data_IF_150409583631
#
_entry.id   IF_150409583631
#
_cell.length_a   1.000
_cell.length_b   1.000
_cell.length_c   1.000
_cell.angle_alpha   90.00
_cell.angle_beta   90.00
_cell.angle_gamma   90.00
#
_symmetry.space_group_name_H-M   'P 1'
#
loop_
_entity.id
_entity.type
_entity.pdbx_description
1 polymer ?
#
# COMPACT_ATOMS: atom_id res chain seq x y z
N UNK A 1 -27.27 -13.20 40.36
CA UNK A 1 -27.15 -11.62 39.58
C UNK A 1 -26.49 -11.84 38.93
N UNK A 2 -26.54 -11.64 37.85
CA UNK A 2 -25.15 -11.23 36.53
C UNK A 2 -25.71 -9.85 36.13
N UNK A 3 -25.10 -8.90 36.47
CA UNK A 3 -25.35 -7.49 35.26
C UNK A 3 -24.35 -7.49 34.18
N UNK A 4 -25.17 -7.65 33.33
CA UNK A 4 -24.92 -7.32 31.97
C UNK A 4 -24.19 -5.71 31.20
N UNK A 5 -22.50 -6.42 30.75
CA UNK A 5 -22.12 -5.02 30.38
C UNK A 5 -22.89 -4.71 29.07
N UNK A 6 -22.77 -3.11 29.10
CA UNK A 6 -23.19 -2.25 28.13
C UNK A 6 -21.85 -2.02 27.06
N UNK A 7 -21.58 -3.09 26.00
CA UNK A 7 -20.79 -2.06 24.90
C UNK A 7 -21.17 -0.96 24.09
N UNK A 8 -20.73 -0.07 25.24
CA UNK A 8 -20.54 1.57 24.21
C UNK A 8 -20.02 1.35 22.86
N UNK A 9 -20.52 1.26 21.75
CA UNK A 9 -20.35 1.45 20.32
C UNK A 9 -19.81 2.94 19.73
N UNK A 10 -18.70 3.14 19.72
CA UNK A 10 -18.54 4.69 19.29
C UNK A 10 -18.50 4.78 17.87
N UNK A 11 -19.80 4.77 17.37
CA UNK A 11 -19.60 4.76 16.24
C UNK A 11 -18.79 6.01 15.22
N UNK A 12 -17.81 6.08 14.94
CA UNK A 12 -16.82 7.64 14.21
C UNK A 12 -17.92 7.98 13.21
N UNK A 13 -18.48 9.57 13.84
CA UNK A 13 -18.99 10.08 13.34
C UNK A 13 -18.49 11.05 11.71
N UNK A 14 -18.98 11.34 10.89
CA UNK A 14 -18.43 11.44 10.07
C UNK A 14 -17.22 12.87 10.11
N UNK A 15 -16.40 13.06 9.90
CA UNK A 15 -14.73 13.69 10.43
C UNK A 15 -15.40 14.97 9.73
N UNK A 16 -16.27 15.69 9.67
CA UNK A 16 -15.94 16.99 8.84
C UNK A 16 -14.76 17.35 7.83
N UNK A 17 -14.61 17.41 6.91
CA UNK A 17 -13.74 17.98 5.88
C UNK A 17 -13.28 19.16 6.20
N UNK A 18 -12.47 19.17 7.37
CA UNK A 18 -11.51 20.67 7.80
C UNK A 18 -10.02 20.55 7.19
N UNK A 19 -9.65 19.88 6.39
CA UNK A 19 -8.32 20.62 5.05
C UNK A 19 -8.87 20.68 4.11
N UNK A 20 -9.30 21.87 3.58
CA UNK A 20 -9.14 22.72 2.40
C UNK A 20 -7.90 22.64 2.25
N UNK A 21 -6.71 22.00 1.44
CA UNK A 21 -5.66 22.53 1.07
C UNK A 21 -5.91 22.81 -0.47
N UNK A 22 -6.01 24.23 -0.53
CA UNK A 22 -6.30 24.77 -1.88
C UNK A 22 -4.68 23.84 -2.51
N UNK A 23 -4.79 22.89 -3.45
CA UNK A 23 -4.29 22.13 -4.14
C UNK A 23 -3.77 23.36 -5.29
N UNK A 24 -2.59 23.70 -5.77
CA UNK A 24 -2.01 24.83 -6.49
C UNK A 24 -3.12 25.89 -7.51
N UNK A 25 -2.00 26.66 -7.57
CA UNK A 25 -3.12 28.22 -7.94
C UNK A 25 -3.53 27.59 -9.95
N UNK A 26 -3.04 26.74 -10.09
CA UNK A 26 -3.05 26.41 -11.51
C UNK A 26 -3.61 25.02 -11.78
N UNK A 27 -4.05 24.58 -12.54
CA UNK A 27 -5.12 23.11 -13.15
C UNK A 27 -3.70 22.58 -13.32
N UNK A 28 -4.17 21.40 -13.10
CA UNK A 28 -2.95 20.23 -14.21
C UNK A 28 -3.26 20.15 -15.30
N UNK A 29 -2.23 20.46 -16.95
CA UNK A 29 -2.68 20.25 -17.98
C UNK A 29 -3.14 18.54 -17.92
N UNK A 30 -2.15 17.93 -17.50
CA UNK A 30 -1.62 16.46 -17.63
C UNK A 30 -3.18 15.76 -17.24
N UNK A 31 -4.10 14.86 -17.65
CA UNK A 31 -4.92 14.09 -17.61
C UNK A 31 -4.37 12.60 -16.68
N UNK A 32 -4.86 12.50 -15.38
CA UNK A 32 -4.30 10.85 -15.19
C UNK A 32 -4.25 9.86 -16.33
N UNK A 33 -3.20 8.98 -16.39
CA UNK A 33 -3.33 7.98 -17.77
C UNK A 33 -3.67 7.08 -17.23
N UNK A 34 -4.97 6.91 -18.68
CA UNK A 34 -5.81 5.92 -18.41
C UNK A 34 -4.96 4.62 -18.14
N UNK A 35 -3.90 4.12 -18.67
CA UNK A 35 -3.64 2.76 -18.71
C UNK A 35 -3.08 2.26 -17.42
N UNK A 36 -2.59 3.26 -16.27
CA UNK A 36 -2.45 3.33 -14.97
C UNK A 36 -3.72 2.65 -13.83
N UNK A 37 -5.11 3.20 -14.56
CA UNK A 37 -6.10 2.63 -13.82
C UNK A 37 -6.56 1.24 -14.40
N UNK A 38 -6.27 0.04 -15.12
CA UNK A 38 -6.19 -0.90 -14.98
C UNK A 38 -5.18 -1.90 -14.29
N UNK A 39 -5.59 -2.34 -13.48
CA UNK A 39 -4.76 -3.76 -12.96
C UNK A 39 -3.32 -4.30 -13.55
N UNK A 40 -2.02 -4.09 -12.48
CA UNK A 40 -0.76 -4.39 -13.15
C UNK A 40 -1.65 -5.79 -13.59
N UNK A 41 -0.90 -6.66 -14.61
CA UNK A 41 -1.32 -8.06 -15.10
C UNK A 41 0.20 -8.64 -15.37
N UNK A 42 0.84 -9.57 -15.41
CA UNK A 42 1.71 -10.55 -15.69
C UNK A 42 2.36 -11.71 -15.85
N UNK A 43 2.59 -12.33 -17.33
CA UNK A 43 2.25 -13.41 -17.78
C UNK A 43 3.18 -14.79 -16.86
N UNK A 44 2.65 -15.51 -16.24
CA UNK A 44 3.40 -16.76 -15.66
C UNK A 44 4.03 -17.29 -17.24
N UNK A 45 5.89 -17.37 -16.61
CA UNK A 45 6.42 -18.13 -17.82
C UNK A 45 7.84 -18.66 -17.10
N UNK A 46 8.19 -19.64 -17.43
CA UNK A 46 9.11 -20.55 -17.21
C UNK A 46 10.41 -19.63 -18.20
N UNK A 47 11.58 -19.13 -17.50
CA UNK A 47 13.04 -18.30 -17.38
C UNK A 47 13.79 -19.17 -18.16
N UNK A 48 14.16 -20.03 -19.27
CA UNK A 48 15.62 -20.74 -19.76
C UNK A 48 16.76 -19.78 -20.34
N UNK A 49 16.24 -18.91 -20.31
CA UNK A 49 17.51 -18.26 -21.28
C UNK A 49 19.01 -17.87 -20.10
N UNK A 50 19.60 -17.03 -20.74
CA UNK A 50 20.67 -16.62 -20.21
C UNK A 50 20.46 -15.91 -19.14
N UNK A 51 19.72 -14.99 -18.75
CA UNK A 51 19.11 -14.43 -17.37
C UNK A 51 17.82 -13.10 -18.02
N UNK A 52 16.78 -12.73 -16.88
CA UNK A 52 16.67 -13.66 -15.52
C UNK A 52 16.38 -14.50 -15.21
N UNK A 53 16.50 -15.18 -13.89
CA UNK A 53 15.67 -16.51 -13.70
C UNK A 53 14.69 -16.10 -13.17
N UNK A 54 13.97 -16.91 -12.74
CA UNK A 54 12.76 -17.26 -12.08
C UNK A 54 12.89 -16.99 -10.88
N UNK A 55 12.27 -16.79 -9.72
CA UNK A 55 12.25 -16.17 -8.32
C UNK A 55 11.93 -17.07 -7.66
N UNK A 56 12.54 -17.81 -6.61
CA UNK A 56 11.98 -18.74 -5.98
C UNK A 56 10.78 -18.21 -4.93
N UNK A 57 10.38 -19.34 -4.32
CA UNK A 57 9.54 -18.40 -3.45
C UNK A 57 9.85 -17.56 -2.06
N UNK A 58 10.67 -18.04 -1.17
CA UNK A 58 11.25 -17.32 -0.49
C UNK A 58 11.32 -15.59 -0.87
N UNK A 59 12.14 -15.11 -1.96
CA UNK A 59 12.94 -13.78 -2.50
C UNK A 59 11.53 -13.54 -3.05
N UNK A 60 10.62 -13.98 -3.34
CA UNK A 60 9.13 -13.62 -4.07
C UNK A 60 8.07 -12.80 -2.61
N UNK A 61 8.45 -13.70 -1.30
CA UNK A 61 7.86 -12.99 -0.97
C UNK A 61 8.72 -11.94 0.14
N UNK A 62 9.70 -11.80 0.17
CA UNK A 62 10.75 -11.23 1.13
C UNK A 62 10.44 -9.74 0.32
N UNK A 63 10.06 -9.43 -1.04
CA UNK A 63 9.94 -8.54 -2.05
C UNK A 63 8.56 -7.89 -1.49
N UNK A 64 7.62 -8.31 -0.82
CA UNK A 64 6.55 -7.83 -0.48
C UNK A 64 6.48 -7.60 1.07
N UNK A 65 6.90 -7.75 1.53
CA UNK A 65 7.39 -6.71 3.20
C UNK A 65 7.65 -5.16 3.08
N UNK A 66 7.01 -4.96 4.10
CA UNK A 66 7.23 -3.64 4.39
C UNK A 66 8.36 -2.77 4.35
N UNK A 67 8.54 -1.59 4.02
CA UNK A 67 9.39 -0.77 3.75
C UNK A 67 10.40 -0.27 5.79
N UNK A 68 11.72 -0.92 5.67
CA UNK A 68 11.72 0.18 7.03
C UNK A 68 13.00 1.21 6.58
N UNK A 69 13.41 1.73 7.63
CA UNK A 69 14.25 3.12 7.50
C UNK A 69 15.46 2.03 7.53
N UNK A 70 16.30 2.73 6.17
CA UNK A 70 17.83 2.22 5.38
C UNK A 70 19.15 2.26 7.08
N UNK A 71 18.38 3.00 7.76
CA UNK A 71 19.21 3.11 9.20
C UNK A 71 18.68 2.83 10.34
N UNK A 72 17.86 1.72 10.51
CA UNK A 72 16.84 1.37 11.86
C UNK A 72 17.37 1.25 12.41
N UNK A 73 17.55 1.26 13.70
CA UNK A 73 18.40 1.36 15.13
C UNK A 73 18.14 -0.27 15.34
N UNK A 74 16.53 -0.79 15.21
CA UNK A 74 16.31 -2.21 15.96
C UNK A 74 17.03 -3.07 14.80
N UNK A 75 17.93 -2.81 13.74
CA UNK A 75 18.58 -4.02 12.77
C UNK A 75 20.23 -3.62 13.08
N UNK A 76 20.40 -3.08 14.23
CA UNK A 76 21.98 -2.43 14.88
C UNK A 76 22.23 -2.72 16.03
N UNK A 77 21.31 -3.82 16.84
CA UNK A 77 21.39 -4.46 18.37
C UNK A 77 21.51 -5.35 17.89
#
# INVERSE_FOLDING_TARGET
>A
MFQALAKSSAAPGPQAAGWVQTMASHKLLVPPPKALLKPLSIPKRLLLGPGPSNLPPRIMSAGGMQIIGPMDKEMYH
#
